data_IF_057763410478
#
_entry.id   IF_057763410478
#
_cell.length_a   1.000
_cell.length_b   1.000
_cell.length_c   1.000
_cell.angle_alpha   90.00
_cell.angle_beta   90.00
_cell.angle_gamma   90.00
#
_symmetry.space_group_name_H-M   'P 1'
#
loop_
_entity.id
_entity.type
_entity.pdbx_description
1 polymer ?
#
# COMPACT_ATOMS: atom_id res chain seq x y z
N UNK A 1 18.89 -13.78 15.58
CA UNK A 1 18.14 -12.67 14.54
C UNK A 1 18.60 -13.06 13.45
N UNK A 2 16.99 -13.77 12.03
CA UNK A 2 17.84 -13.79 10.87
C UNK A 2 18.64 -13.13 10.08
N UNK A 3 19.46 -12.95 9.45
CA UNK A 3 19.65 -11.82 8.70
C UNK A 3 19.04 -11.67 7.05
N UNK A 4 18.32 -10.70 6.78
CA UNK A 4 17.41 -11.05 5.47
C UNK A 4 17.98 -10.02 4.34
N UNK A 5 18.04 -10.51 3.49
CA UNK A 5 18.71 -9.83 2.20
C UNK A 5 17.57 -9.89 1.33
N UNK A 6 17.10 -8.58 1.08
CA UNK A 6 16.10 -8.20 0.31
C UNK A 6 16.10 -7.93 -1.05
N UNK A 7 14.84 -8.37 -2.34
CA UNK A 7 15.18 -8.33 -3.26
C UNK A 7 14.00 -8.14 -3.59
N UNK A 8 13.51 -7.28 -5.14
CA UNK A 8 12.52 -7.45 -5.91
C UNK A 8 12.27 -8.19 -6.82
N UNK A 9 12.03 -9.49 -7.30
CA UNK A 9 11.90 -10.26 -8.32
C UNK A 9 13.69 -10.60 -8.99
N UNK A 10 14.08 -11.83 -9.12
CA UNK A 10 15.12 -12.42 -9.58
C UNK A 10 15.64 -11.33 -10.95
N UNK A 11 14.98 -10.62 -12.00
CA UNK A 11 15.00 -9.87 -13.03
C UNK A 11 14.05 -8.53 -12.47
N UNK A 12 13.85 -7.98 -11.65
CA UNK A 12 13.48 -6.81 -11.71
C UNK A 12 15.83 -5.62 -12.02
N UNK A 13 14.56 -4.55 -12.71
CA UNK A 13 15.61 -3.89 -13.11
C UNK A 13 15.90 -2.31 -12.86
N UNK A 14 15.62 -2.35 -11.61
CA UNK A 14 14.99 -1.16 -10.59
C UNK A 14 16.11 0.10 -10.47
N UNK A 15 16.45 1.08 -10.97
CA UNK A 15 17.61 2.31 -10.46
C UNK A 15 17.33 2.18 -9.32
N UNK A 16 19.10 2.01 -8.94
CA UNK A 16 18.77 1.75 -7.22
C UNK A 16 18.98 3.16 -6.64
N UNK A 17 19.51 4.46 -7.24
CA UNK A 17 19.64 5.60 -6.74
C UNK A 17 18.43 5.86 -7.04
N UNK A 18 16.96 5.42 -7.56
CA UNK A 18 16.04 5.91 -7.13
C UNK A 18 15.05 4.89 -5.49
N UNK A 19 16.18 3.58 -5.26
CA UNK A 19 15.34 3.01 -4.10
C UNK A 19 15.89 3.44 -3.10
N UNK A 20 17.34 4.12 -3.16
CA UNK A 20 17.96 4.30 -2.29
C UNK A 20 17.79 6.25 -1.75
N UNK A 21 16.85 6.78 -2.83
CA UNK A 21 16.41 8.07 -2.72
C UNK A 21 15.59 8.62 -1.56
N UNK A 22 15.46 9.79 -1.56
CA UNK A 22 14.60 10.60 -0.43
C UNK A 22 13.19 9.91 -0.73
N UNK A 23 12.02 9.94 0.73
CA UNK A 23 11.17 9.49 0.51
C UNK A 23 10.53 10.21 -0.69
N UNK A 24 10.46 11.54 -1.06
CA UNK A 24 9.73 12.46 -1.78
C UNK A 24 10.62 12.04 -3.15
N UNK A 25 11.80 11.39 -3.36
CA UNK A 25 12.42 11.11 -4.55
C UNK A 25 11.37 9.68 -5.14
N UNK A 26 11.38 9.14 -4.21
CA UNK A 26 11.00 7.45 -4.18
C UNK A 26 9.19 7.94 -4.42
N UNK A 27 8.50 9.06 -4.04
CA UNK A 27 7.15 8.86 -4.20
C UNK A 27 7.02 9.91 -5.76
N UNK A 28 8.14 10.75 -6.02
CA UNK A 28 7.79 11.57 -7.43
C UNK A 28 8.37 10.43 -8.60
N UNK A 29 8.60 9.26 -8.02
CA UNK A 29 8.85 8.13 -9.27
C UNK A 29 7.51 7.23 -9.57
N UNK A 30 6.64 6.98 -8.42
CA UNK A 30 5.96 6.11 -8.50
C UNK A 30 4.67 6.87 -8.78
N UNK A 31 4.79 8.31 -8.72
CA UNK A 31 3.52 9.52 -9.11
C UNK A 31 3.85 9.16 -11.02
N UNK A 32 5.42 9.32 -11.52
CA UNK A 32 5.72 9.50 -12.71
C UNK A 32 5.12 8.02 -13.53
N UNK A 33 4.95 6.81 -12.58
CA UNK A 33 4.66 5.88 -13.42
C UNK A 33 3.48 5.72 -13.91
N UNK A 34 2.43 6.26 -12.77
CA UNK A 34 1.08 6.17 -12.92
C UNK A 34 0.50 7.17 -13.53
N UNK A 35 1.24 8.37 -13.62
CA UNK A 35 0.94 9.54 -15.00
C UNK A 35 0.46 8.17 -16.11
N UNK A 36 2.32 8.12 -16.59
CA UNK A 36 2.00 6.82 -17.36
C UNK A 36 1.52 5.88 -17.61
N UNK A 37 0.98 5.12 -16.68
CA UNK A 37 -0.01 4.02 -16.63
C UNK A 37 -1.30 4.83 -17.19
N UNK A 38 -2.10 5.55 -16.69
CA UNK A 38 -3.44 5.96 -16.88
C UNK A 38 -3.53 6.68 -18.57
N UNK A 39 -1.85 7.26 -19.14
CA UNK A 39 -1.84 7.47 -20.53
C UNK A 39 -2.47 6.03 -21.52
N UNK A 40 -1.48 5.19 -20.58
CA UNK A 40 -1.41 4.28 -21.69
C UNK A 40 -2.51 3.34 -21.27
N UNK A 41 -3.50 3.40 -20.34
CA UNK A 41 -4.65 2.53 -19.96
C UNK A 41 -5.53 3.47 -21.08
N UNK A 42 -6.01 4.65 -21.30
CA UNK A 42 -7.00 5.68 -22.03
C UNK A 42 -6.75 5.55 -23.32
N UNK A 43 -5.55 4.80 -23.89
CA UNK A 43 -5.79 4.76 -25.15
C UNK A 43 -6.55 3.62 -25.61
N UNK A 44 -7.01 2.73 -25.33
CA UNK A 44 -8.24 1.81 -25.49
C UNK A 44 -9.01 1.56 -24.58
N UNK A 45 -9.17 2.16 -23.13
CA UNK A 45 -10.34 2.20 -22.30
C UNK A 45 -11.51 2.69 -22.48
N UNK A 46 -12.88 2.36 -22.05
CA UNK A 46 -13.90 2.96 -22.57
C UNK A 46 -14.35 2.98 -21.50
N UNK A 47 -14.80 5.04 -21.20
CA UNK A 47 -15.50 5.50 -19.92
C UNK A 47 -14.97 4.46 -18.62
N UNK A 48 -15.75 4.05 -17.91
CA UNK A 48 -15.16 3.88 -16.50
C UNK A 48 -14.84 2.01 -16.82
N UNK A 49 -14.76 1.87 -17.55
CA UNK A 49 -14.42 0.26 -18.06
C UNK A 49 -13.02 -0.10 -18.56
N UNK A 50 -12.57 -1.51 -18.86
CA UNK A 50 -11.14 -1.48 -19.39
C UNK A 50 -11.03 -3.05 -19.84
N UNK A 51 -10.99 -3.50 -21.02
CA UNK A 51 -10.46 -5.12 -21.03
C UNK A 51 -9.26 -5.31 -20.16
N UNK A 52 -9.37 -6.20 -19.47
CA UNK A 52 -8.28 -6.78 -18.81
C UNK A 52 -6.88 -7.28 -19.61
N UNK A 53 -7.07 -7.58 -20.98
CA UNK A 53 -5.90 -7.78 -21.60
C UNK A 53 -4.85 -5.93 -22.06
N UNK A 54 -6.22 -4.77 -22.03
CA UNK A 54 -5.75 -3.45 -21.96
C UNK A 54 -4.91 -3.02 -20.98
N UNK A 55 -5.63 -3.51 -19.85
CA UNK A 55 -4.93 -3.10 -18.59
C UNK A 55 -3.47 -3.58 -18.49
N UNK A 56 -3.16 -4.73 -18.70
CA UNK A 56 -1.87 -5.64 -18.38
C UNK A 56 -1.27 -5.30 -19.20
N UNK A 57 -1.72 -4.84 -20.38
CA UNK A 57 -0.70 -3.85 -21.23
C UNK A 57 0.23 -3.03 -20.99
N UNK A 58 -1.30 -1.84 -20.80
CA UNK A 58 -0.94 -0.55 -20.40
C UNK A 58 0.26 -0.77 -18.95
N UNK A 59 0.39 -1.92 -18.10
CA UNK A 59 1.02 -1.92 -17.18
C UNK A 59 2.29 -2.59 -17.38
N UNK A 60 2.62 -3.40 -18.57
CA UNK A 60 3.62 -3.69 -18.96
C UNK A 60 4.49 -2.73 -19.51
N UNK A 61 3.69 -2.23 -20.73
CA UNK A 61 4.48 -1.13 -21.32
C UNK A 61 4.69 0.21 -20.40
N UNK A 62 4.09 0.32 -19.26
CA UNK A 62 4.50 1.27 -18.16
C UNK A 62 6.02 0.71 -17.44
N UNK A 63 6.14 -0.67 -16.83
CA UNK A 63 7.03 -1.03 -16.21
C UNK A 63 8.35 -1.47 -17.26
N UNK A 64 7.84 -1.61 -18.62
CA UNK A 64 9.44 -1.48 -19.16
C UNK A 64 10.45 -0.64 -18.95
N UNK A 65 11.40 -0.52 -19.06
CA UNK A 65 12.09 -1.45 -19.16
C UNK A 65 12.49 -2.48 -17.52
N UNK A 66 12.07 -2.01 -16.88
CA UNK A 66 12.41 -2.77 -15.44
C UNK A 66 12.16 -4.14 -14.72
N UNK A 67 11.03 -5.09 -15.80
CA UNK A 67 10.95 -6.13 -15.87
C UNK A 67 10.18 -6.66 -14.74
N UNK A 68 9.23 -5.91 -13.72
CA UNK A 68 8.13 -6.51 -12.40
C UNK A 68 7.73 -6.77 -12.99
N UNK A 69 7.80 -8.00 -11.90
CA UNK A 69 6.72 -9.94 -12.31
C UNK A 69 5.23 -8.99 -11.30
N UNK A 70 4.26 -9.45 -12.24
CA UNK A 70 2.58 -8.62 -12.29
C UNK A 70 1.79 -9.83 -12.33
N UNK A 71 0.50 -10.64 -11.57
CA UNK A 71 -0.45 -11.22 -11.90
C UNK A 71 -1.77 -10.57 -11.73
N UNK A 72 -2.56 -10.51 -13.01
CA UNK A 72 -4.02 -10.13 -12.54
C UNK A 72 -5.14 -10.97 -12.64
N UNK A 73 -6.20 -10.75 -11.53
CA UNK A 73 -6.98 -12.05 -10.87
C UNK A 73 -8.34 -11.44 -10.56
N UNK A 74 -9.17 -12.01 -10.87
CA UNK A 74 -10.52 -11.26 -10.51
C UNK A 74 -10.59 -11.49 -8.70
N UNK A 75 -10.85 -10.38 -8.40
CA UNK A 75 -11.10 -10.46 -6.92
C UNK A 75 -12.85 -11.22 -6.29
N UNK A 76 -12.56 -12.11 -5.30
CA UNK A 76 -13.45 -13.37 -4.86
C UNK A 76 -13.83 -12.73 -3.87
N UNK A 77 -14.11 -11.28 -3.38
CA UNK A 77 -15.17 -10.48 -2.37
C UNK A 77 -16.18 -9.83 -3.17
N UNK A 78 -16.68 -8.86 -1.51
CA UNK A 78 -18.04 -7.81 -2.47
C UNK A 78 -17.48 -7.55 -3.53
N UNK A 79 -18.40 -7.21 -4.11
CA UNK A 79 -18.42 -6.67 -5.84
C UNK A 79 -17.89 -4.57 -5.71
N UNK A 80 -16.87 -4.51 -6.50
CA UNK A 80 -16.33 -3.47 -6.60
C UNK A 80 -14.87 -3.20 -5.41
N UNK A 81 -14.06 -4.00 -4.80
CA UNK A 81 -13.10 -3.67 -4.24
C UNK A 81 -12.01 -4.13 -5.03
N UNK A 82 -10.84 -3.79 -4.82
CA UNK A 82 -9.55 -3.99 -4.86
C UNK A 82 -8.15 -4.07 -4.35
N UNK A 83 -7.37 -5.39 -4.52
CA UNK A 83 -5.93 -5.63 -3.47
C UNK A 83 -4.81 -5.07 -4.44
N UNK A 84 -4.00 -5.14 -3.60
CA UNK A 84 -2.63 -5.13 -3.91
C UNK A 84 -1.94 -6.41 -2.99
N UNK A 85 -1.53 -7.76 -3.51
CA UNK A 85 -1.05 -8.49 -2.67
C UNK A 85 0.42 -8.74 -3.39
N UNK A 86 1.63 -8.23 -2.56
CA UNK A 86 2.87 -8.85 -3.19
C UNK A 86 3.35 -10.29 -2.30
N UNK A 87 4.09 -10.89 -3.57
CA UNK A 87 4.00 -12.40 -3.28
C UNK A 87 5.83 -12.21 -2.71
N UNK A 88 5.62 -13.12 -1.68
CA UNK A 88 7.31 -13.11 -1.12
C UNK A 88 7.33 -14.45 -1.43
N UNK A 89 8.73 -15.09 -1.30
CA UNK A 89 9.60 -16.58 -0.97
C UNK A 89 10.59 -16.54 0.07
N UNK A 90 10.93 -17.42 0.59
CA UNK A 90 12.21 -17.47 1.34
C UNK A 90 12.85 -18.09 0.83
N UNK A 91 14.35 -17.69 0.63
CA UNK A 91 14.97 -18.91 -0.32
C UNK A 91 16.15 -18.63 0.62
N UNK A 92 17.21 -19.59 0.55
CA UNK A 92 18.64 -19.87 0.98
C UNK A 92 18.47 -20.06 2.75
N UNK A 93 17.68 -20.70 3.02
CA UNK A 93 17.22 -20.51 4.76
C UNK A 93 18.46 -21.24 5.52
N UNK A 94 19.24 -20.57 6.21
CA UNK A 94 20.23 -21.37 6.88
C UNK A 94 20.20 -20.78 8.16
N UNK A 95 20.78 -21.50 9.45
CA UNK A 95 20.47 -21.28 10.84
C UNK A 95 20.75 -19.69 11.08
N UNK A 96 21.71 -19.16 10.57
CA UNK A 96 21.14 -17.59 11.02
C UNK A 96 21.41 -16.81 9.56
N UNK A 97 20.74 -16.92 8.73
CA UNK A 97 20.78 -16.17 7.42
C UNK A 97 19.24 -16.84 6.63
N UNK A 98 18.03 -16.17 6.13
CA UNK A 98 17.56 -16.29 4.59
C UNK A 98 17.47 -14.86 4.07
N UNK A 99 17.09 -15.63 2.76
CA UNK A 99 16.67 -14.44 1.42
C UNK A 99 15.44 -14.52 1.40
N UNK A 100 14.73 -13.41 1.87
CA UNK A 100 13.35 -12.69 1.38
C UNK A 100 13.72 -11.91 -0.30
N UNK A 101 12.82 -12.30 -0.87
CA UNK A 101 12.24 -12.14 -2.42
C UNK A 101 11.09 -11.77 -2.49
N UNK A 102 10.59 -11.04 -3.14
CA UNK A 102 9.61 -10.55 -3.30
C UNK A 102 9.18 -10.97 -4.73
N UNK A 103 8.98 -12.01 -5.09
CA UNK A 103 8.97 -12.74 -6.89
C UNK A 103 7.73 -12.14 -7.30
N UNK A 104 6.59 -11.64 -6.80
CA UNK A 104 5.66 -10.96 -7.38
C UNK A 104 4.42 -9.93 -7.12
N UNK A 105 3.81 -9.19 -7.89
CA UNK A 105 2.42 -8.49 -7.42
C UNK A 105 1.41 -9.21 -8.25
N UNK A 106 0.52 -9.47 -7.13
CA UNK A 106 -1.24 -9.79 -7.58
C UNK A 106 -1.64 -8.57 -7.22
N UNK A 107 -2.52 -8.19 -8.37
CA UNK A 107 -3.60 -7.37 -8.28
C UNK A 107 -4.87 -7.93 -8.24
N UNK A 108 -5.60 -7.85 -7.27
CA UNK A 108 -7.37 -9.06 -7.59
C UNK A 108 -7.87 -7.42 -7.97
N UNK A 109 -9.01 -7.39 -8.92
CA UNK A 109 -9.63 -6.58 -9.35
C UNK A 109 -11.05 -6.71 -9.70
N UNK A 110 -11.83 -5.99 -9.71
CA UNK A 110 -13.35 -6.39 -9.67
C UNK A 110 -13.55 -6.36 -11.03
N UNK A 111 -13.89 -7.90 -11.18
CA UNK A 111 -13.79 -7.86 -13.13
C UNK A 111 -15.49 -8.61 -13.35
N UNK A 112 -15.50 -8.38 -14.11
CA UNK A 112 -16.84 -9.50 -15.12
C UNK A 112 -16.75 -10.92 -14.66
N UNK A 113 -17.60 -11.96 -14.45
CA UNK A 113 -17.84 -13.22 -14.12
C UNK A 113 -16.93 -13.99 -15.55
N UNK A 114 -16.87 -13.25 -16.33
CA UNK A 114 -15.28 -13.77 -17.42
C UNK A 114 -14.63 -13.39 -17.49
N UNK A 115 -14.02 -12.42 -16.24
CA UNK A 115 -12.63 -11.85 -16.00
C UNK A 115 -11.83 -11.30 -17.38
N UNK A 116 -12.65 -11.15 -18.25
CA UNK A 116 -12.18 -10.31 -19.44
C UNK A 116 -12.48 -8.65 -19.42
N UNK A 117 -13.40 -8.24 -18.51
CA UNK A 117 -13.51 -6.95 -18.06
C UNK A 117 -13.08 -6.73 -16.98
N UNK A 118 -12.60 -5.52 -16.76
CA UNK A 118 -12.50 -4.29 -15.64
C UNK A 118 -13.47 -3.74 -15.21
N UNK A 119 -14.23 -3.94 -14.08
CA UNK A 119 -15.51 -3.00 -14.32
C UNK A 119 -15.71 -1.75 -13.70
N UNK A 120 -14.28 -1.92 -12.77
CA UNK A 120 -13.89 -0.19 -12.29
C UNK A 120 -12.26 0.06 -12.24
N UNK A 121 -12.45 0.95 -13.65
CA UNK A 121 -11.13 0.65 -13.99
C UNK A 121 -10.16 1.59 -12.73
N UNK A 122 -10.68 2.77 -12.14
CA UNK A 122 -10.46 4.01 -11.22
C UNK A 122 -10.17 3.10 -10.32
N UNK A 123 -10.53 2.09 -9.64
CA UNK A 123 -9.95 0.99 -8.18
C UNK A 123 -9.34 0.23 -9.26
N UNK A 124 -8.84 -0.17 -10.11
CA UNK A 124 -7.78 -0.88 -10.53
C UNK A 124 -6.37 0.45 -11.07
N UNK A 125 -6.81 1.44 -11.41
CA UNK A 125 -5.61 2.22 -11.48
C UNK A 125 -5.75 2.66 -9.89
N UNK A 126 -6.21 2.46 -8.76
CA UNK A 126 -5.70 3.12 -7.37
C UNK A 126 -4.78 1.35 -7.05
N UNK A 127 -5.56 0.76 -7.40
CA UNK A 127 -4.19 -0.67 -6.75
C UNK A 127 -3.14 -0.32 -7.63
N UNK A 128 -2.98 -0.02 -8.82
CA UNK A 128 -1.60 0.21 -9.87
C UNK A 128 -1.14 1.60 -8.98
N UNK A 129 -1.43 2.18 -8.04
CA UNK A 129 -0.67 2.93 -7.57
C UNK A 129 -0.12 2.45 -6.45
N UNK A 130 -0.92 1.69 -5.52
CA UNK A 130 -0.27 0.87 -4.46
C UNK A 130 1.22 -0.11 -5.26
N UNK A 131 1.15 -0.42 -6.17
CA UNK A 131 2.15 -1.41 -6.59
C UNK A 131 3.06 -0.29 -6.87
N UNK A 132 3.22 0.75 -7.43
CA UNK A 132 3.95 1.44 -7.89
C UNK A 132 4.74 1.92 -6.64
N UNK A 133 4.34 2.01 -5.44
CA UNK A 133 4.59 2.42 -3.89
C UNK A 133 5.59 1.35 -3.06
N UNK A 134 4.79 0.30 -3.53
CA UNK A 134 5.34 -0.75 -2.96
C UNK A 134 6.64 -1.06 -3.85
N UNK A 135 6.80 -0.98 -5.47
CA UNK A 135 8.06 -1.49 -6.05
C UNK A 135 9.16 -0.28 -5.92
N UNK A 136 8.52 0.91 -5.12
CA UNK A 136 10.00 1.93 -5.01
C UNK A 136 10.10 2.23 -3.25
N UNK A 137 9.34 1.62 -2.65
CA UNK A 137 8.96 1.74 -0.77
C UNK A 137 9.68 0.43 -0.61
N UNK A 138 10.71 -0.24 -0.64
CA UNK A 138 11.35 -1.34 -0.24
C UNK A 138 10.80 -1.69 1.12
N UNK A 139 11.06 -0.30 2.26
CA UNK A 139 11.00 -0.36 3.44
C UNK A 139 9.49 -1.18 3.98
N UNK A 140 8.45 -1.07 2.64
CA UNK A 140 6.61 -1.29 2.69
C UNK A 140 6.65 -2.65 2.93
N UNK A 141 7.49 -3.28 1.80
CA UNK A 141 7.29 -4.34 1.19
C UNK A 141 7.65 -5.54 2.25
N UNK A 142 9.33 -4.98 2.20
CA UNK A 142 10.52 -5.94 2.33
C UNK A 142 10.79 -6.00 4.27
N UNK A 143 11.29 -4.70 4.69
CA UNK A 143 11.48 -4.37 5.68
C UNK A 143 11.08 -4.82 6.92
N UNK A 144 9.49 -5.33 6.78
CA UNK A 144 9.05 -5.89 7.75
C UNK A 144 8.13 -7.32 7.50
N UNK A 145 8.54 -7.58 6.74
CA UNK A 145 8.55 -9.30 6.14
C UNK A 145 9.57 -10.14 7.37
N UNK A 146 10.61 -9.29 7.65
CA UNK A 146 11.50 -9.99 8.07
C UNK A 146 10.76 -10.15 9.69
N UNK A 147 10.02 -8.69 10.06
CA UNK A 147 9.61 -9.07 11.42
C UNK A 147 8.32 -10.11 11.77
N UNK A 148 7.71 -10.03 10.71
CA UNK A 148 6.45 -11.19 10.44
C UNK A 148 7.43 -13.13 11.07
N UNK A 149 8.75 -12.97 9.79
CA UNK A 149 9.07 -14.31 9.95
C UNK A 149 9.80 -14.58 11.64
N UNK A 150 10.32 -13.05 12.29
CA UNK A 150 10.61 -13.96 13.41
C UNK A 150 9.77 -13.81 14.36
N UNK A 151 8.65 -13.20 14.06
CA UNK A 151 7.66 -12.98 15.30
C UNK A 151 6.23 -13.18 14.65
N UNK A 152 5.81 -14.67 15.56
CA UNK A 152 4.36 -14.81 14.79
C UNK A 152 2.98 -14.02 15.71
N UNK A 153 2.99 -13.38 16.77
CA UNK A 153 2.65 -12.17 17.12
C UNK A 153 2.55 -10.98 16.63
N UNK A 154 3.27 -10.53 15.87
CA UNK A 154 3.20 -9.44 14.65
C UNK A 154 2.24 -9.47 14.01
N UNK A 155 1.72 -10.25 13.24
CA UNK A 155 0.76 -10.63 12.23
C UNK A 155 -0.46 -10.04 13.12
N UNK A 156 -1.00 -11.05 14.10
CA UNK A 156 -2.25 -10.50 14.71
C UNK A 156 -2.72 -9.32 15.01
N UNK A 157 -1.51 -8.60 15.82
CA UNK A 157 -1.52 -7.16 16.24
C UNK A 157 -1.76 -6.04 14.79
N UNK A 158 -0.80 -6.44 14.03
CA UNK A 158 -1.00 -5.41 12.75
C UNK A 158 -2.26 -5.61 11.93
N UNK A 159 -2.73 -7.08 12.34
CA UNK A 159 -3.91 -7.28 11.34
C UNK A 159 -5.29 -6.54 11.91
N UNK A 160 -5.28 -6.61 13.48
CA UNK A 160 -6.03 -5.42 14.16
C UNK A 160 -6.07 -4.07 13.96
N UNK A 161 -4.36 -3.70 13.85
CA UNK A 161 -4.51 -2.36 13.94
C UNK A 161 -4.91 -2.03 12.59
N UNK A 162 -4.41 -2.81 11.39
CA UNK A 162 -4.95 -2.22 10.17
C UNK A 162 -6.68 -2.14 9.96
N UNK A 163 -7.13 -3.24 10.66
CA UNK A 163 -8.74 -3.02 10.48
C UNK A 163 -9.47 -2.08 10.90
N UNK A 164 -8.87 -1.79 12.46
CA UNK A 164 -9.37 -0.43 12.71
C UNK A 164 -8.96 0.77 12.29
N UNK A 165 -7.64 0.78 11.27
CA UNK A 165 -7.34 2.08 10.82
C UNK A 165 -8.14 1.55 9.93
N UNK A 166 -8.11 0.85 8.74
CA UNK A 166 -8.78 0.66 7.56
C UNK A 166 -10.41 0.61 7.49
N UNK A 167 -11.52 0.95 8.43
CA UNK A 167 -12.93 0.56 8.46
C UNK A 167 -13.22 0.90 7.12
N UNK A 168 -14.58 0.29 6.80
CA UNK A 168 -15.06 0.46 5.71
C UNK A 168 -15.95 2.00 5.55
N UNK A 169 -15.99 2.24 4.44
CA UNK A 169 -16.57 3.71 3.90
C UNK A 169 -18.03 4.40 4.12
N UNK A 170 -18.65 3.19 5.24
CA UNK A 170 -19.84 3.43 5.26
C UNK A 170 -20.46 3.83 6.97
N UNK A 171 -19.36 2.88 7.36
CA UNK A 171 -19.79 3.62 9.01
C UNK A 171 -18.84 5.14 9.12
N UNK A 172 -19.25 6.09 9.99
CA UNK A 172 -18.69 7.38 10.86
C UNK A 172 -17.61 6.91 11.66
N UNK A 173 -16.39 7.56 11.62
CA UNK A 173 -15.36 6.96 12.60
C UNK A 173 -15.44 8.06 13.80
N UNK A 174 -15.41 7.25 15.06
CA UNK A 174 -15.21 8.00 15.92
C UNK A 174 -13.65 8.30 16.47
N UNK A 175 -12.96 9.21 15.82
CA UNK A 175 -11.38 9.21 16.26
C UNK A 175 -10.97 9.10 17.57
N UNK A 176 -11.33 9.09 18.53
CA UNK A 176 -11.37 9.22 19.82
C UNK A 176 -11.28 7.91 20.61
N UNK A 177 -12.18 7.07 20.14
CA UNK A 177 -12.28 5.87 20.41
C UNK A 177 -11.39 5.22 19.41
N UNK A 178 -11.17 5.24 18.37
CA UNK A 178 -10.32 4.72 17.77
C UNK A 178 -8.38 4.66 18.28
N UNK A 179 -8.63 6.13 18.50
CA UNK A 179 -7.35 6.41 19.23
C UNK A 179 -6.92 5.94 20.71
N UNK A 180 -7.94 5.41 21.44
CA UNK A 180 -8.17 4.61 23.13
C UNK A 180 -7.49 3.43 22.55
N UNK A 181 -8.76 2.80 21.62
CA UNK A 181 -8.45 1.62 21.27
C UNK A 181 -7.00 1.22 20.80
N UNK A 182 -6.33 1.96 19.75
CA UNK A 182 -4.98 1.82 19.19
C UNK A 182 -4.19 1.92 20.34
N UNK A 183 -3.93 2.61 21.33
CA UNK A 183 -3.40 3.36 22.65
C UNK A 183 -3.12 1.70 23.35
N UNK A 184 -4.50 1.37 23.84
CA UNK A 184 -4.74 0.19 24.31
C UNK A 184 -3.97 -0.94 24.04
N UNK A 185 -4.16 -1.47 22.65
CA UNK A 185 -3.52 -2.41 21.92
C UNK A 185 -2.28 -2.31 22.07
N UNK A 186 -1.32 -0.97 21.75
CA UNK A 186 -0.04 -1.04 21.88
C UNK A 186 0.84 -0.94 23.34
N UNK A 187 0.19 -0.40 24.20
CA UNK A 187 0.07 -0.67 25.52
C UNK A 187 0.72 -2.48 26.03
N UNK A 188 -0.29 -3.02 25.62
CA UNK A 188 -0.04 -4.66 25.87
C UNK A 188 1.14 -5.77 25.09
N UNK A 189 1.68 -4.52 24.56
CA UNK A 189 2.99 -5.47 23.30
C UNK A 189 3.93 -4.98 23.77
N UNK A 190 5.30 -5.01 23.68
CA UNK A 190 6.65 -4.79 23.38
C UNK A 190 6.60 -3.77 22.54
N UNK A 191 7.79 -2.91 23.03
CA UNK A 191 8.00 -1.63 22.51
C UNK A 191 8.52 -1.90 21.03
N UNK A 192 8.95 -2.89 20.49
CA UNK A 192 9.96 -3.08 19.59
C UNK A 192 8.45 -3.47 18.69
N UNK A 193 7.72 -4.37 18.76
CA UNK A 193 6.56 -5.00 18.24
C UNK A 193 5.43 -3.07 17.64
N UNK A 194 5.31 -2.50 19.01
CA UNK A 194 5.21 -1.44 18.97
C UNK A 194 5.13 -0.51 17.85
N UNK A 195 7.13 -0.32 18.06
CA UNK A 195 7.47 0.95 16.89
C UNK A 195 7.18 0.05 15.75
N UNK A 196 6.83 -1.11 15.23
CA UNK A 196 6.99 -1.87 13.95
C UNK A 196 5.61 -1.60 13.60
N UNK A 197 4.62 -2.14 14.06
CA UNK A 197 3.29 -1.61 13.95
C UNK A 197 2.88 -0.78 13.47
N UNK A 198 3.45 0.65 14.29
CA UNK A 198 3.12 1.96 14.21
C UNK A 198 3.95 2.25 12.67
N UNK A 199 4.95 2.21 12.20
CA UNK A 199 5.75 2.27 10.97
C UNK A 199 4.68 1.63 10.35
N UNK A 200 4.36 0.27 10.06
CA UNK A 200 3.80 -0.17 9.37
C UNK A 200 2.58 0.76 8.71
N UNK A 201 1.32 1.06 9.79
CA UNK A 201 0.41 2.04 9.87
C UNK A 201 0.58 2.75 9.14
N UNK A 202 1.68 3.48 9.52
CA UNK A 202 2.16 5.04 8.78
C UNK A 202 2.23 4.67 7.32
N UNK A 203 2.67 3.89 7.22
CA UNK A 203 2.82 3.63 5.17
C UNK A 203 1.85 3.31 4.66
N UNK A 204 0.64 2.42 5.21
CA UNK A 204 0.01 2.25 5.09
C UNK A 204 -1.21 3.57 4.49
N UNK A 205 -1.09 4.02 5.24
CA UNK A 205 -2.36 5.43 5.47
C UNK A 205 -1.36 6.24 4.20
N UNK A 206 -0.13 6.56 4.39
CA UNK A 206 0.40 7.42 3.32
C UNK A 206 0.01 6.77 1.64
N UNK A 207 0.38 5.66 1.62
CA UNK A 207 -0.19 5.01 0.35
C UNK A 207 -1.25 4.89 -0.13
N UNK A 208 -2.46 4.52 0.77
CA UNK A 208 -3.78 4.91 0.46
C UNK A 208 -4.56 6.43 0.29
N UNK A 209 -3.85 7.58 0.92
CA UNK A 209 -4.03 8.74 0.74
C UNK A 209 -3.40 9.42 -0.49
N UNK A 210 -2.09 8.79 -1.13
CA UNK A 210 -1.29 8.63 -2.00
C UNK A 210 -2.69 8.10 -3.48
N UNK A 211 -2.58 6.87 -3.36
CA UNK A 211 -3.54 6.08 -4.06
C UNK A 211 -4.97 7.15 -4.50
N UNK A 212 -5.90 7.28 -3.28
CA UNK A 212 -6.90 8.16 -3.48
C UNK A 212 -6.94 9.26 -4.10
N UNK A 213 -6.07 10.07 -3.79
CA UNK A 213 -5.43 11.56 -4.45
C UNK A 213 -5.46 11.03 -5.97
N UNK A 214 -4.45 10.37 -6.29
CA UNK A 214 -4.52 9.90 -7.62
C UNK A 214 -5.66 9.13 -8.44
N UNK A 215 -6.39 8.29 -7.88
CA UNK A 215 -7.71 8.17 -8.26
C UNK A 215 -8.68 9.63 -9.07
N UNK A 216 -8.72 10.13 -7.72
CA UNK A 216 -9.86 11.47 -7.81
C UNK A 216 -9.36 12.32 -9.21
N UNK A 217 -7.80 12.92 -8.80
CA UNK A 217 -7.28 13.35 -10.35
C UNK A 217 -7.59 12.71 -11.41
N UNK A 218 -7.34 11.03 -11.34
CA UNK A 218 -7.70 10.56 -12.65
C UNK A 218 -8.98 10.78 -13.34
N UNK A 219 -10.27 10.39 -12.68
CA UNK A 219 -11.24 10.87 -12.75
C UNK A 219 -11.42 12.11 -13.04
N UNK A 220 -10.90 13.44 -12.74
CA UNK A 220 -11.50 14.78 -13.02
C UNK A 220 -10.86 15.02 -14.52
N UNK A 221 -10.00 14.36 -15.04
CA UNK A 221 -9.20 14.35 -16.32
C UNK A 221 -10.50 14.31 -17.92
N UNK A 222 -10.32 15.28 -18.61
CA UNK A 222 -11.36 15.25 -20.03
C UNK A 222 -12.70 15.47 -19.05
N UNK A 223 -13.66 14.83 -20.47
CA UNK A 223 -15.11 14.80 -20.62
C UNK A 223 -15.44 13.65 -19.37
N UNK A 224 -14.39 12.91 -18.78
CA UNK A 224 -14.84 12.13 -17.80
C UNK A 224 -15.13 12.76 -16.26
N UNK A 225 -14.95 13.97 -16.14
CA UNK A 225 -15.36 15.17 -15.15
C UNK A 225 -16.43 14.66 -14.63
N UNK A 226 -17.47 14.95 -15.86
CA UNK A 226 -18.90 15.03 -15.53
C UNK A 226 -19.87 13.81 -15.38
N UNK A 227 -19.31 13.10 -15.94
CA UNK A 227 -19.55 11.60 -16.10
C UNK A 227 -19.37 10.62 -14.79
N UNK A 228 -18.25 11.39 -13.69
CA UNK A 228 -18.28 11.01 -12.98
C UNK A 228 -18.30 11.34 -11.28
N UNK A 229 -18.77 12.90 -11.72
CA UNK A 229 -19.32 13.62 -10.99
C UNK A 229 -19.66 13.73 -9.25
N UNK A 230 -21.05 12.45 -9.54
CA UNK A 230 -21.37 12.07 -8.19
C UNK A 230 -20.26 11.08 -7.58
N UNK A 231 -19.57 10.04 -8.29
CA UNK A 231 -18.44 9.27 -7.53
C UNK A 231 -17.27 10.18 -6.85
N UNK A 232 -16.90 10.91 -7.85
CA UNK A 232 -15.97 12.32 -7.14
C UNK A 232 -16.57 12.73 -5.76
N UNK A 233 -17.90 13.45 -6.00
CA UNK A 233 -18.28 13.91 -4.58
C UNK A 233 -18.19 13.11 -3.47
N UNK A 234 -18.34 11.60 -3.63
CA UNK A 234 -18.66 10.53 -3.07
C UNK A 234 -17.60 10.37 -1.96
N UNK A 235 -16.63 10.23 -3.07
CA UNK A 235 -15.35 9.92 -2.22
C UNK A 235 -14.67 10.57 -2.00
N UNK A 236 -14.82 12.54 -2.16
CA UNK A 236 -13.87 13.14 -1.39
C UNK A 236 -14.72 13.23 -0.29
N UNK A 237 -15.77 12.96 0.08
CA UNK A 237 -17.21 13.26 1.72
C UNK A 237 -16.41 11.78 2.22
N UNK A 238 -16.36 10.86 1.38
CA UNK A 238 -16.02 9.76 2.59
C UNK A 238 -14.45 9.72 3.00
N UNK A 239 -13.81 9.98 2.18
CA UNK A 239 -12.09 10.39 2.69
C UNK A 239 -12.41 11.21 3.91
N UNK A 240 -12.95 12.57 3.37
CA UNK A 240 -12.52 13.33 4.61
C UNK A 240 -13.34 13.41 5.59
N UNK A 241 -14.57 12.56 5.87
CA UNK A 241 -15.71 12.70 7.13
C UNK A 241 -15.78 11.10 7.37
N UNK A 242 -15.44 10.38 6.62
CA UNK A 242 -15.85 8.84 6.89
C UNK A 242 -14.49 8.23 7.47
N UNK A 243 -13.55 8.57 6.56
CA UNK A 243 -12.32 6.79 6.79
C UNK A 243 -11.34 7.94 7.23
N UNK A 244 -11.59 9.60 7.24
CA UNK A 244 -10.33 10.38 8.09
C UNK A 244 -8.88 10.09 8.04
N UNK A 245 -8.37 9.91 6.92
CA UNK A 245 -6.90 8.95 6.35
C UNK A 245 -5.86 10.07 6.84
N UNK A 246 -6.11 11.47 6.91
CA UNK A 246 -4.55 12.50 7.39
C UNK A 246 -5.28 12.79 8.86
N UNK A 247 -6.32 12.51 9.59
CA UNK A 247 -6.08 12.49 10.98
C UNK A 247 -5.62 11.11 11.96
N UNK A 248 -6.24 10.05 10.93
CA UNK A 248 -5.14 8.63 11.81
C UNK A 248 -3.98 8.90 11.11
N UNK A 249 -3.37 9.29 10.26
CA UNK A 249 -2.08 9.54 9.91
C UNK A 249 -1.43 10.55 10.75
N UNK A 250 -2.02 11.83 10.88
CA UNK A 250 -1.26 12.50 12.45
C UNK A 250 -0.84 11.75 13.16
N UNK A 251 -2.08 10.88 14.50
CA UNK A 251 -2.26 10.27 14.93
C UNK A 251 -0.96 9.09 15.32
N UNK A 252 -1.17 8.41 14.34
CA UNK A 252 0.04 7.37 14.21
C UNK A 252 1.34 7.75 14.01
N UNK A 253 1.47 8.99 13.63
CA UNK A 253 2.91 9.57 13.80
C UNK A 253 3.39 10.55 14.88
N UNK A 254 2.30 10.82 16.00
CA UNK A 254 2.49 11.46 17.14
C UNK A 254 2.55 9.93 18.03
N UNK A 255 2.00 9.29 17.82
CA UNK A 255 2.58 7.52 18.89
C UNK A 255 3.91 7.18 18.48
N UNK A 256 3.66 7.02 17.49
CA UNK A 256 5.66 6.54 16.63
C UNK A 256 7.08 7.20 17.54
N UNK A 257 6.01 8.74 17.40
CA UNK A 257 7.17 10.01 17.93
C UNK A 257 7.67 9.58 19.28
N UNK A 258 6.57 9.89 20.02
CA UNK A 258 6.42 9.75 21.87
C UNK A 258 6.99 8.09 22.24
N UNK A 259 6.99 7.46 21.01
CA UNK A 259 7.32 5.79 21.74
C UNK A 259 8.91 5.42 21.46
N UNK A 260 9.48 6.19 20.32
CA UNK A 260 10.42 6.14 19.70
C UNK A 260 11.32 7.09 21.00
N UNK A 261 11.09 8.49 21.24
CA UNK A 261 11.28 9.22 22.47
C UNK A 261 11.60 8.21 23.61
N UNK A 262 10.27 8.15 24.31
CA UNK A 262 10.51 7.08 25.40
C UNK A 262 12.15 5.46 24.98
N UNK A 263 11.84 5.19 24.15
CA UNK A 263 12.81 4.13 24.01
C UNK A 263 14.54 4.33 24.32
N UNK A 264 14.29 6.15 23.47
CA UNK A 264 15.64 6.76 23.22
C UNK A 264 16.15 6.67 25.18
N UNK A 265 15.18 7.43 25.65
CA UNK A 265 15.56 7.82 26.98
C UNK A 265 15.80 6.93 28.15
N UNK A 266 14.86 5.57 27.69
CA UNK A 266 15.45 4.53 28.62
C UNK A 266 16.97 3.87 28.14
N UNK A 267 17.24 3.90 26.88
CA UNK A 267 18.19 3.42 26.19
C UNK A 267 19.90 4.05 26.62
N UNK A 268 19.43 5.37 26.81
CA UNK A 268 20.52 6.90 27.56
C UNK A 268 20.75 6.03 29.15
N UNK A 269 19.36 5.91 29.98
CA UNK A 269 19.83 5.85 31.12
C UNK A 269 20.37 3.92 31.43
N UNK A 270 20.10 3.29 30.65
CA UNK A 270 21.05 2.16 30.73
C UNK A 270 22.51 2.14 30.39
N UNK A 271 22.93 2.97 29.78
CA UNK A 271 24.25 3.64 29.12
C UNK A 271 25.15 4.08 30.13
N UNK A 272 23.98 4.87 31.15
CA UNK A 272 25.32 5.82 32.50
C UNK A 272 25.00 4.52 33.34
#
# INVERSE_FOLDING_TARGET
MIKLLSSVGPQAKIPYKVCKGSVNCRNKMAQRLYKKFCIELDKNAIESVCATEDFTTALKNTLHPYKIAFNVNAETGSKNKGALTPQFSVKNSCANSAVISCESFNLSLPMNDDKKIIIDKYCAAHEVRHLFDHIFNPKMSLARWTNQFNNQHYDTNINIVRDKLFNEFDTPLNIRELEKDITGLLSSVPDEISVEVLQKARYQLKTEINAYKNELNYMKKGFGYFKNFERIIYLKISLKQKAKFPQKLKFINRLLREKLASIRSANKELLN
#
